data_IF_748750683513
#
_entry.id   IF_748750683513
#
_cell.length_a   1.000
_cell.length_b   1.000
_cell.length_c   1.000
_cell.angle_alpha   90.00
_cell.angle_beta   90.00
_cell.angle_gamma   90.00
#
_symmetry.space_group_name_H-M   'P 1'
#
loop_
_entity.id
_entity.type
_entity.pdbx_description
1 polymer ?
#
# COMPACT_ATOMS: atom_id res chain seq x y z
N UNK A 1 -16.96 44.49 -20.92
CA UNK A 1 -17.88 43.23 -20.88
C UNK A 1 -17.54 42.17 -21.98
N UNK A 2 -16.89 41.45 -21.72
CA UNK A 2 -16.38 40.11 -23.20
C UNK A 2 -17.77 38.90 -23.26
N UNK A 3 -17.60 39.43 -24.49
CA UNK A 3 -19.26 38.76 -25.03
C UNK A 3 -19.32 37.21 -25.34
N UNK A 4 -19.92 36.82 -23.96
CA UNK A 4 -20.37 35.44 -24.12
C UNK A 4 -21.09 35.08 -25.27
N UNK A 5 -19.82 34.58 -26.48
CA UNK A 5 -21.01 33.36 -27.60
C UNK A 5 -22.16 32.84 -27.32
N UNK A 6 -23.06 32.77 -27.80
CA UNK A 6 -23.94 32.38 -28.11
C UNK A 6 -24.97 30.97 -28.88
N UNK A 7 -23.54 30.41 -29.00
CA UNK A 7 -23.27 29.26 -29.83
C UNK A 7 -22.67 28.05 -29.01
N UNK A 8 -23.73 27.09 -28.28
CA UNK A 8 -23.09 26.09 -27.61
C UNK A 8 -22.77 24.76 -28.97
N UNK A 9 -21.78 25.24 -29.07
CA UNK A 9 -21.12 24.20 -30.13
C UNK A 9 -20.32 23.19 -29.26
N UNK A 10 -20.15 23.06 -28.01
CA UNK A 10 -19.08 22.12 -27.34
C UNK A 10 -20.45 22.27 -25.93
N UNK A 11 -21.39 21.50 -26.03
CA UNK A 11 -22.41 21.59 -24.78
C UNK A 11 -22.76 20.21 -24.54
N UNK A 12 -22.40 19.66 -23.12
CA UNK A 12 -22.39 18.52 -22.37
C UNK A 12 -24.08 18.06 -23.01
N UNK A 13 -24.19 16.73 -23.34
CA UNK A 13 -25.21 16.16 -24.00
C UNK A 13 -25.81 16.03 -22.97
N UNK A 14 -25.67 15.90 -21.12
CA UNK A 14 -26.05 16.04 -20.57
C UNK A 14 -26.51 18.03 -19.73
N UNK A 15 -27.66 17.86 -19.93
CA UNK A 15 -28.03 18.95 -19.33
C UNK A 15 -27.70 18.78 -17.52
N UNK A 16 -27.59 19.91 -16.88
CA UNK A 16 -27.06 20.21 -15.34
C UNK A 16 -28.18 19.48 -14.57
N UNK A 17 -29.21 19.53 -14.90
CA UNK A 17 -30.45 18.39 -14.57
C UNK A 17 -30.19 17.51 -14.60
N UNK A 18 -30.44 16.66 -15.85
CA UNK A 18 -29.84 15.27 -15.88
C UNK A 18 -28.56 14.90 -15.53
N UNK A 19 -27.73 15.40 -14.99
CA UNK A 19 -26.69 15.35 -14.32
C UNK A 19 -26.82 14.82 -12.88
N UNK A 20 -27.53 15.75 -12.25
CA UNK A 20 -28.05 15.81 -10.90
C UNK A 20 -28.72 14.63 -10.66
N UNK A 21 -29.63 14.56 -11.60
CA UNK A 21 -30.35 13.62 -11.66
C UNK A 21 -30.09 11.78 -11.65
N UNK A 22 -28.25 11.69 -12.74
CA UNK A 22 -27.77 10.73 -12.95
C UNK A 22 -27.46 10.91 -11.83
N UNK A 23 -26.86 11.55 -11.20
CA UNK A 23 -25.71 11.52 -9.91
C UNK A 23 -26.62 11.29 -8.67
N UNK A 24 -27.53 12.13 -8.39
CA UNK A 24 -28.27 11.02 -7.64
C UNK A 24 -28.59 10.01 -7.48
N UNK A 25 -29.56 9.37 -8.23
CA UNK A 25 -30.10 7.97 -8.48
C UNK A 25 -28.72 6.74 -8.06
N UNK A 26 -28.04 7.49 -9.12
CA UNK A 26 -26.36 6.51 -9.35
C UNK A 26 -25.68 6.46 -8.12
N UNK A 27 -25.69 7.49 -7.24
CA UNK A 27 -24.97 7.45 -5.71
C UNK A 27 -23.31 8.25 -6.13
N UNK A 28 -22.97 8.11 -7.50
CA UNK A 28 -21.56 8.28 -8.03
C UNK A 28 -21.50 9.41 -8.35
N UNK A 29 -20.89 10.51 -7.84
CA UNK A 29 -20.27 11.65 -7.71
C UNK A 29 -20.36 12.16 -6.70
N UNK A 30 -19.54 13.83 -6.38
CA UNK A 30 -19.75 14.91 -5.39
C UNK A 30 -21.34 14.82 -5.48
N UNK A 31 -22.06 14.92 -4.18
CA UNK A 31 -23.50 15.55 -4.12
C UNK A 31 -23.63 16.49 -2.60
N UNK A 32 -24.19 17.74 -2.94
CA UNK A 32 -24.11 18.39 -1.95
C UNK A 32 -25.93 18.55 -1.27
N UNK A 33 -25.83 17.55 -0.13
CA UNK A 33 -27.47 17.27 0.16
C UNK A 33 -27.37 17.98 1.88
N UNK A 34 -28.71 18.51 2.40
CA UNK A 34 -28.97 17.95 3.87
C UNK A 34 -29.23 16.90 4.42
N UNK A 35 -28.31 16.45 5.48
CA UNK A 35 -28.31 15.45 5.96
C UNK A 35 -29.66 15.76 6.87
N UNK A 36 -30.53 14.96 7.52
CA UNK A 36 -31.38 14.89 8.53
C UNK A 36 -30.42 14.72 9.69
N UNK A 37 -31.22 14.59 10.88
CA UNK A 37 -31.06 14.04 11.89
C UNK A 37 -30.73 12.82 11.97
N UNK A 38 -31.02 11.68 11.08
CA UNK A 38 -30.88 10.11 11.21
C UNK A 38 -29.62 9.97 10.06
N UNK A 39 -29.09 11.10 9.95
CA UNK A 39 -27.42 10.99 9.41
C UNK A 39 -26.30 10.85 10.35
N UNK A 40 -26.63 11.16 11.75
CA UNK A 40 -25.97 11.54 12.52
C UNK A 40 -26.53 10.85 13.66
N UNK A 41 -24.86 9.70 14.31
CA UNK A 41 -24.99 8.63 15.23
C UNK A 41 -25.78 9.00 16.35
N UNK A 42 -26.71 8.77 17.13
CA UNK A 42 -27.34 8.49 18.75
C UNK A 42 -25.92 8.28 19.48
N UNK A 43 -26.33 9.04 20.52
CA UNK A 43 -25.05 9.65 21.82
C UNK A 43 -25.23 8.40 22.54
N UNK A 44 -26.01 7.22 22.60
CA UNK A 44 -25.81 5.93 23.13
C UNK A 44 -25.62 4.93 22.26
N UNK A 45 -25.36 4.87 20.54
CA UNK A 45 -24.79 3.88 20.08
C UNK A 45 -23.23 3.52 19.65
N UNK A 46 -22.87 2.60 19.57
CA UNK A 46 -21.35 2.05 19.22
C UNK A 46 -20.80 2.42 18.59
N UNK A 47 -20.06 3.02 18.48
CA UNK A 47 -18.88 3.77 17.00
C UNK A 47 -18.49 2.80 16.35
N UNK A 48 -18.32 1.45 16.50
CA UNK A 48 -18.47 0.07 15.31
C UNK A 48 -19.90 -0.39 15.20
N UNK A 49 -20.49 -1.14 15.72
CA UNK A 49 -21.12 -1.72 15.34
C UNK A 49 -23.08 -0.62 14.75
N UNK A 50 -22.89 0.61 15.46
CA UNK A 50 -24.21 1.31 15.27
C UNK A 50 -25.32 1.16 15.47
N UNK A 51 -25.41 0.02 16.64
CA UNK A 51 -26.39 -0.08 17.51
C UNK A 51 -26.20 0.09 18.99
N UNK A 52 -27.06 0.59 19.36
CA UNK A 52 -27.37 0.73 21.32
C UNK A 52 -26.59 0.17 21.74
N UNK A 53 -25.47 0.66 22.61
CA UNK A 53 -25.07 -0.28 23.58
C UNK A 53 -25.25 -0.55 24.40
N UNK A 54 -25.67 -2.10 24.94
CA UNK A 54 -25.50 -2.75 25.97
C UNK A 54 -24.73 -2.24 27.22
N UNK A 55 -23.49 -2.66 26.95
CA UNK A 55 -22.10 -2.46 27.84
C UNK A 55 -21.03 -1.27 27.35
N UNK A 56 -21.63 -0.03 27.77
CA UNK A 56 -20.84 1.19 26.76
C UNK A 56 -19.61 0.94 27.88
N UNK A 57 -18.44 0.87 26.92
CA UNK A 57 -17.47 1.55 26.86
C UNK A 57 -16.93 2.96 26.44
N UNK A 58 -16.04 3.71 27.35
CA UNK A 58 -15.56 5.24 26.42
C UNK A 58 -13.94 4.92 26.43
N UNK A 59 -12.99 5.44 25.26
CA UNK A 59 -12.16 5.45 25.36
C UNK A 59 -11.51 6.93 25.75
N UNK A 60 -10.18 6.98 26.43
CA UNK A 60 -9.69 8.85 26.77
C UNK A 60 -10.47 9.71 26.00
N UNK A 61 -10.28 9.50 24.88
CA UNK A 61 -10.30 10.44 23.31
C UNK A 61 -12.33 10.82 23.73
N UNK A 62 -12.84 9.92 24.16
CA UNK A 62 -14.62 9.97 23.97
C UNK A 62 -15.01 9.31 23.53
N UNK A 63 -14.43 8.28 22.64
CA UNK A 63 -15.37 7.31 21.48
C UNK A 63 -16.43 6.15 22.23
N UNK A 64 -17.88 6.04 21.90
CA UNK A 64 -18.57 5.33 23.16
C UNK A 64 -18.09 3.85 22.10
N UNK A 65 -17.85 2.74 22.94
CA UNK A 65 -18.25 1.45 21.90
C UNK A 65 -19.14 0.85 22.81
N UNK A 66 -19.18 -0.48 22.58
CA UNK A 66 -19.97 -1.53 22.86
C UNK A 66 -18.65 -2.24 23.43
N UNK A 67 -18.45 -3.18 24.44
CA UNK A 67 -16.93 -3.61 25.22
C UNK A 67 -17.08 -5.05 24.26
N UNK A 68 -18.35 -5.66 23.96
CA UNK A 68 -17.56 -6.63 23.22
C UNK A 68 -16.92 -6.71 21.96
N UNK A 69 -17.43 -5.62 21.35
CA UNK A 69 -17.47 -5.29 19.90
C UNK A 69 -15.84 -4.41 20.10
N UNK A 70 -15.44 -3.68 20.45
CA UNK A 70 -13.85 -3.45 20.75
C UNK A 70 -13.05 -4.08 21.44
N UNK A 71 -13.31 -5.05 22.25
CA UNK A 71 -12.50 -6.60 22.76
C UNK A 71 -12.47 -7.04 21.31
N UNK A 72 -12.93 -7.36 20.53
CA UNK A 72 -12.98 -8.56 19.03
C UNK A 72 -12.25 -7.45 18.33
N UNK A 73 -12.84 -6.47 17.97
CA UNK A 73 -11.62 -5.56 17.32
C UNK A 73 -10.27 -5.39 17.77
N UNK A 74 -9.82 -5.68 19.20
CA UNK A 74 -8.60 -5.53 19.81
C UNK A 74 -7.58 -6.56 19.29
N UNK A 75 -8.28 -8.19 19.85
CA UNK A 75 -7.79 -9.31 19.28
C UNK A 75 -7.92 -9.45 17.86
N UNK A 76 -8.48 -9.29 17.20
CA UNK A 76 -8.14 -8.98 15.30
C UNK A 76 -6.92 -8.65 15.27
N UNK A 77 -7.00 -7.01 15.76
CA UNK A 77 -5.74 -6.55 15.34
C UNK A 77 -4.81 -7.16 15.61
N UNK A 78 -4.70 -7.73 16.68
CA UNK A 78 -3.46 -8.37 17.60
C UNK A 78 -3.17 -9.74 16.89
N UNK A 79 -4.09 -9.97 15.95
CA UNK A 79 -3.58 -11.56 15.71
C UNK A 79 -3.10 -10.60 14.01
N UNK A 80 -3.75 -9.49 13.45
CA UNK A 80 -2.98 -9.48 12.36
C UNK A 80 -1.42 -8.53 12.28
N UNK A 81 -1.66 -7.74 13.32
CA UNK A 81 -0.16 -7.27 13.74
C UNK A 81 0.74 -8.49 13.77
N UNK A 82 0.23 -9.77 14.41
CA UNK A 82 1.23 -10.76 14.71
C UNK A 82 1.77 -11.43 13.43
N UNK A 83 0.73 -11.73 12.54
CA UNK A 83 0.89 -12.22 10.99
C UNK A 83 1.71 -11.88 10.40
N UNK A 84 1.50 -9.78 9.66
CA UNK A 84 2.37 -9.25 9.72
C UNK A 84 3.59 -8.70 10.14
N UNK A 85 3.89 -9.60 11.65
CA UNK A 85 5.31 -9.03 12.00
C UNK A 85 6.27 -10.56 11.54
N UNK A 86 5.21 -11.56 11.72
CA UNK A 86 6.16 -12.87 11.32
C UNK A 86 6.88 -12.70 9.61
N UNK A 87 5.55 -12.32 8.62
CA UNK A 87 5.90 -12.11 7.51
C UNK A 87 7.56 -11.30 7.20
N UNK A 88 7.56 -10.14 7.90
CA UNK A 88 8.53 -9.02 7.93
C UNK A 88 9.47 -10.13 8.22
N UNK A 89 9.18 -10.92 9.29
CA UNK A 89 11.11 -11.42 10.24
C UNK A 89 11.05 -12.61 8.94
N UNK A 90 10.57 -13.25 8.52
CA UNK A 90 10.48 -14.07 7.50
C UNK A 90 11.50 -13.73 5.82
N UNK A 91 10.95 -12.25 5.84
CA UNK A 91 11.46 -11.88 4.74
C UNK A 91 12.97 -11.00 5.15
N UNK A 92 12.96 -10.71 6.21
CA UNK A 92 14.37 -9.94 6.82
C UNK A 92 15.04 -11.62 6.90
N UNK A 93 14.92 -12.39 7.30
CA UNK A 93 15.85 -13.51 7.45
C UNK A 93 16.70 -14.07 6.35
N UNK A 94 15.24 -13.96 5.38
CA UNK A 94 15.79 -14.30 3.44
C UNK A 94 16.57 -13.21 2.82
N UNK A 95 16.65 -12.05 2.99
CA UNK A 95 17.21 -11.33 2.50
C UNK A 95 18.37 -11.40 3.70
N UNK A 96 18.83 -11.51 4.64
CA UNK A 96 20.07 -11.56 5.26
C UNK A 96 20.87 -12.78 4.86
N UNK A 97 20.47 -13.66 4.92
CA UNK A 97 20.64 -15.40 4.29
C UNK A 97 20.86 -15.19 2.09
N UNK A 98 20.38 -14.42 1.72
CA UNK A 98 20.97 -13.74 0.00
C UNK A 98 21.88 -13.33 0.37
N UNK A 99 21.97 -12.06 1.11
CA UNK A 99 23.43 -10.86 1.49
C UNK A 99 24.39 -11.70 2.08
N UNK A 100 23.98 -12.80 2.46
CA UNK A 100 25.28 -13.70 3.03
C UNK A 100 26.23 -14.64 2.39
N UNK A 101 25.26 -15.35 1.65
CA UNK A 101 25.64 -16.02 0.16
C UNK A 101 26.08 -15.34 -1.02
N UNK A 102 25.75 -14.15 -1.32
CA UNK A 102 26.15 -13.31 -1.99
C UNK A 102 27.87 -12.68 -1.79
N UNK A 103 27.87 -12.29 -0.42
CA UNK A 103 29.34 -11.39 -0.05
C UNK A 103 30.48 -13.10 -0.11
N UNK A 104 29.88 -14.15 0.30
CA UNK A 104 30.71 -15.00 0.78
C UNK A 104 31.08 -15.77 -0.87
N UNK A 105 30.14 -15.57 -2.05
CA UNK A 105 30.51 -16.20 -3.27
C UNK A 105 31.51 -15.00 -4.02
N UNK A 106 31.42 -13.62 -3.92
CA UNK A 106 32.15 -12.12 -4.00
C UNK A 106 33.39 -12.72 -3.39
N UNK A 107 33.31 -13.03 -2.13
CA UNK A 107 34.93 -13.51 -1.79
C UNK A 107 35.54 -14.49 -2.69
N UNK A 108 34.77 -15.59 -3.05
CA UNK A 108 35.06 -16.68 -3.63
C UNK A 108 35.76 -16.16 -4.97
N UNK A 109 34.57 -15.43 -5.56
CA UNK A 109 34.96 -15.39 -7.12
C UNK A 109 36.24 -14.31 -6.84
N UNK A 110 36.70 -13.17 -5.59
CA UNK A 110 37.76 -12.27 -5.73
C UNK A 110 38.84 -12.82 -5.88
N UNK A 111 39.12 -14.71 -4.72
CA UNK A 111 40.69 -15.34 -4.11
C UNK A 111 40.44 -16.64 -5.72
N UNK A 112 39.67 -16.56 -6.42
CA UNK A 112 39.43 -17.17 -7.91
C UNK A 112 40.48 -16.19 -8.74
N UNK A 113 39.57 -15.11 -8.98
CA UNK A 113 40.27 -14.31 -9.95
C UNK A 113 41.78 -14.22 -9.65
N UNK A 114 41.88 -13.77 -8.31
CA UNK A 114 43.34 -13.78 -7.71
C UNK A 114 44.53 -15.04 -8.66
N UNK A 115 44.38 -16.13 -7.95
CA UNK A 115 44.86 -17.39 -8.58
C UNK A 115 44.91 -17.22 -10.02
N UNK A 116 43.82 -17.46 -10.49
CA UNK A 116 44.04 -17.08 -12.01
C UNK A 116 45.07 -16.21 -12.68
N UNK A 117 45.16 -15.37 -12.08
CA UNK A 117 45.75 -13.77 -12.71
C UNK A 117 47.48 -14.43 -11.85
N UNK A 118 47.44 -14.83 -11.21
CA UNK A 118 48.73 -15.12 -10.51
C UNK A 118 49.30 -16.05 -11.67
N UNK A 119 48.58 -17.51 -11.80
CA UNK A 119 48.98 -18.34 -12.96
C UNK A 119 49.14 -18.04 -14.06
N UNK A 120 48.66 -17.45 -14.50
CA UNK A 120 48.95 -16.13 -15.76
C UNK A 120 50.08 -15.99 -16.08
N UNK A 121 50.75 -15.03 -15.55
CA UNK A 121 52.29 -14.79 -14.69
C UNK A 121 53.11 -15.76 -14.97
N UNK A 122 53.02 -16.87 -14.71
CA UNK A 122 54.02 -17.79 -14.34
C UNK A 122 53.82 -18.90 -15.58
N UNK A 123 52.84 -19.37 -16.44
CA UNK A 123 52.72 -20.04 -17.72
C UNK A 123 53.00 -19.86 -19.00
N UNK A 124 52.96 -18.00 -18.94
CA UNK A 124 53.47 -18.05 -20.55
C UNK A 124 55.20 -17.44 -20.44
N UNK A 125 55.94 -18.44 -21.26
CA UNK A 125 57.40 -18.05 -21.32
C UNK A 125 56.86 -16.85 -22.40
N UNK A 126 57.41 -15.51 -22.09
CA UNK A 126 57.87 -14.63 -23.34
C UNK A 126 59.13 -15.12 -23.96
N UNK A 127 59.06 -15.86 -24.88
CA UNK A 127 59.87 -16.19 -25.93
C UNK A 127 60.62 -14.50 -26.68
N UNK A 128 60.96 -14.49 -26.29
CA UNK A 128 62.10 -12.78 -26.96
C UNK A 128 62.43 -12.83 -28.59
N UNK A 129 62.57 -14.06 -28.91
CA UNK A 129 63.39 -14.16 -30.56
C UNK A 129 62.27 -14.29 -31.34
N UNK A 130 60.91 -13.83 -31.52
CA UNK A 130 60.10 -13.64 -32.31
C UNK A 130 59.42 -12.38 -32.58
N UNK A 131 60.29 -11.58 -33.20
CA UNK A 131 60.37 -10.66 -33.59
C UNK A 131 60.32 -11.05 -35.29
N UNK A 132 59.22 -10.30 -36.03
CA UNK A 132 58.65 -10.46 -37.22
C UNK A 132 57.96 -11.40 -38.52
N UNK A 133 56.65 -11.13 -38.26
CA UNK A 133 56.25 -10.94 -39.52
C UNK A 133 54.40 -10.46 -39.64
N UNK A 134 54.84 -8.84 -40.27
CA UNK A 134 53.43 -8.61 -40.29
C UNK A 134 53.00 -9.50 -41.96
N UNK A 135 51.62 -9.79 -41.92
CA UNK A 135 51.30 -10.08 -43.72
C UNK A 135 49.78 -9.38 -43.81
N UNK A 136 49.56 -8.05 -44.73
CA UNK A 136 48.28 -7.62 -44.86
C UNK A 136 48.21 -8.82 -45.82
N UNK A 137 46.66 -9.02 -45.94
CA UNK A 137 46.37 -9.86 -47.46
C UNK A 137 45.12 -9.54 -47.45
N UNK A 138 44.83 -7.93 -47.93
CA UNK A 138 43.24 -8.08 -48.59
C UNK A 138 43.42 -8.50 -50.28
N UNK A 139 42.14 -8.90 -50.76
CA UNK A 139 41.71 -8.46 -51.92
C UNK A 139 41.61 -9.84 -52.88
N UNK A 140 40.57 -10.21 -53.18
CA UNK A 140 40.47 -11.13 -54.42
C UNK A 140 38.69 -10.83 -54.63
N UNK A 141 37.95 -9.91 -54.79
CA UNK A 141 36.73 -9.41 -55.16
C UNK A 141 36.59 -10.21 -56.45
N UNK A 142 35.84 -11.01 -56.88
CA UNK A 142 34.56 -11.34 -58.02
C UNK A 142 33.25 -12.25 -57.75
N UNK A 143 32.60 -11.17 -58.01
CA UNK A 143 30.79 -11.33 -58.91
C UNK A 143 29.47 -11.38 -57.66
N UNK A 144 28.76 -10.29 -57.47
CA UNK A 144 27.85 -9.99 -58.09
C UNK A 144 26.23 -11.35 -57.48
N UNK A 145 24.86 -10.48 -57.02
CA UNK A 145 24.72 -10.73 -56.06
C UNK A 145 23.14 -11.86 -56.06
N UNK A 146 22.81 -12.21 -54.81
CA UNK A 146 21.66 -12.54 -54.39
C UNK A 146 21.19 -12.70 -53.02
N UNK A 147 20.41 -11.60 -52.82
CA UNK A 147 19.33 -11.59 -51.94
C UNK A 147 19.26 -12.67 -50.54
N UNK A 148 19.61 -13.00 -49.35
CA UNK A 148 19.80 -12.99 -48.18
C UNK A 148 20.85 -12.66 -47.10
N UNK A 149 20.07 -11.70 -46.85
CA UNK A 149 21.01 -11.07 -45.40
C UNK A 149 21.80 -12.05 -44.31
N UNK A 150 22.86 -12.12 -44.17
CA UNK A 150 23.88 -13.04 -43.22
C UNK A 150 23.49 -12.42 -41.55
N UNK A 151 22.71 -13.32 -40.46
CA UNK A 151 22.36 -12.81 -39.61
C UNK A 151 24.03 -12.89 -39.62
N UNK A 152 24.15 -11.42 -38.42
CA UNK A 152 24.87 -10.69 -37.89
C UNK A 152 24.80 -11.39 -36.24
N UNK A 153 25.58 -12.10 -35.81
CA UNK A 153 25.55 -12.61 -34.14
C UNK A 153 25.65 -11.48 -33.12
N UNK A 154 25.27 -10.06 -33.60
CA UNK A 154 25.29 -9.01 -32.51
C UNK A 154 24.12 -9.57 -31.54
N UNK A 155 24.39 -9.67 -30.44
CA UNK A 155 22.79 -9.41 -29.85
C UNK A 155 22.19 -8.32 -29.47
N UNK A 156 21.59 -7.87 -30.53
CA UNK A 156 20.67 -6.68 -30.57
C UNK A 156 20.00 -7.11 -29.43
N UNK A 157 19.78 -6.16 -28.40
CA UNK A 157 19.21 -5.83 -27.30
C UNK A 157 17.53 -5.44 -27.80
N UNK A 158 16.66 -6.30 -27.90
CA UNK A 158 15.17 -5.64 -28.06
C UNK A 158 14.65 -4.48 -27.39
N UNK A 159 14.52 -3.77 -27.55
CA UNK A 159 13.63 -2.36 -26.72
C UNK A 159 12.34 -2.93 -26.62
N UNK A 160 11.90 -3.65 -26.26
CA UNK A 160 10.59 -4.22 -26.10
C UNK A 160 10.55 -4.99 -24.66
N UNK A 161 10.11 -4.02 -23.84
CA UNK A 161 9.18 -4.21 -22.44
C UNK A 161 8.46 -5.54 -22.23
N UNK A 162 7.74 -5.63 -23.13
CA UNK A 162 6.34 -6.58 -23.68
C UNK A 162 7.05 -8.08 -23.75
N UNK A 163 8.47 -8.59 -23.27
CA UNK A 163 8.98 -9.84 -24.03
C UNK A 163 8.93 -10.57 -22.16
N UNK A 164 8.59 -11.28 -21.91
CA UNK A 164 8.57 -11.84 -20.43
C UNK A 164 10.06 -12.01 -20.41
N UNK A 165 11.09 -12.66 -20.86
CA UNK A 165 12.63 -12.46 -20.42
C UNK A 165 13.27 -10.68 -20.35
N UNK A 166 12.75 -9.66 -20.87
CA UNK A 166 13.09 -8.56 -20.82
C UNK A 166 12.33 -7.37 -19.96
N UNK A 167 11.40 -7.39 -19.43
CA UNK A 167 10.65 -7.65 -18.26
C UNK A 167 11.32 -7.20 -16.77
N UNK A 168 11.95 -6.44 -16.84
CA UNK A 168 11.86 -5.92 -15.11
C UNK A 168 11.78 -6.57 -14.00
N UNK A 169 12.31 -7.56 -13.82
CA UNK A 169 11.79 -8.01 -12.21
C UNK A 169 11.40 -7.25 -11.60
N UNK A 170 9.90 -7.18 -10.88
CA UNK A 170 9.81 -6.44 -9.65
C UNK A 170 10.41 -6.52 -8.10
N UNK A 171 10.98 -6.11 -7.97
CA UNK A 171 11.68 -5.58 -7.07
C UNK A 171 10.75 -6.24 -5.84
N UNK A 172 11.42 -7.27 -4.89
CA UNK A 172 10.40 -7.81 -4.30
C UNK A 172 10.30 -6.78 -3.39
N UNK A 173 8.59 -6.50 -2.99
CA UNK A 173 8.26 -5.64 -1.88
C UNK A 173 8.99 -5.90 -0.24
N UNK A 174 9.41 -4.58 -0.11
CA UNK A 174 10.18 -4.81 1.26
C UNK A 174 9.67 -4.43 1.94
N UNK A 175 8.57 -5.39 2.82
CA UNK A 175 7.86 -4.87 3.95
C UNK A 175 8.20 -4.01 4.69
N UNK A 176 7.34 -3.12 5.29
CA UNK A 176 7.93 -2.26 6.76
C UNK A 176 7.73 -2.76 8.03
N UNK A 177 8.32 -2.46 8.73
CA UNK A 177 8.31 -2.78 10.02
C UNK A 177 6.95 -2.51 10.83
N UNK A 178 6.38 -3.64 11.32
CA UNK A 178 4.83 -3.48 11.35
C UNK A 178 5.04 -2.88 12.72
N UNK A 179 3.79 -1.82 12.92
CA UNK A 179 3.47 -1.11 14.52
C UNK A 179 2.84 -2.31 15.71
N UNK A 180 3.12 -2.33 16.55
CA UNK A 180 2.92 -3.04 17.84
C UNK A 180 1.65 -3.00 18.28
N UNK A 181 1.48 -1.24 18.05
CA UNK A 181 0.30 -0.99 19.09
C UNK A 181 -0.63 -1.16 18.08
N UNK A 182 -2.32 -1.35 18.89
CA UNK A 182 -3.72 -1.22 18.52
C UNK A 182 -3.85 -0.15 18.49
N UNK A 183 -4.76 0.45 17.20
CA UNK A 183 -4.78 2.16 16.75
C UNK A 183 -6.51 1.97 17.26
N UNK A 184 -7.14 3.02 17.63
CA UNK A 184 -8.12 3.71 18.03
C UNK A 184 -9.06 3.78 16.21
N UNK A 185 -9.99 2.97 15.74
CA UNK A 185 -10.67 2.99 14.52
C UNK A 185 -10.92 4.48 14.01
N UNK A 186 -11.39 4.90 15.48
CA UNK A 186 -11.89 6.96 15.13
C UNK A 186 -10.86 7.82 15.19
N UNK A 187 -10.28 8.00 16.31
CA UNK A 187 -9.37 8.42 16.66
C UNK A 187 -7.61 8.35 16.23
N UNK A 188 -7.29 6.74 15.72
CA UNK A 188 -6.27 7.04 15.22
C UNK A 188 -5.06 6.62 16.45
N UNK A 189 -5.63 7.00 17.23
CA UNK A 189 -4.46 6.89 18.92
C UNK A 189 -4.44 5.48 19.54
N UNK A 190 -3.11 5.25 19.50
CA UNK A 190 -3.02 3.80 20.37
C UNK A 190 -3.83 3.27 22.21
N UNK A 191 -4.32 2.30 21.61
CA UNK A 191 -5.41 1.89 22.72
C UNK A 191 -5.34 0.40 23.21
N UNK A 192 -5.83 0.50 24.59
CA UNK A 192 -5.89 -0.83 25.35
C UNK A 192 -6.97 -1.11 26.05
N UNK A 193 -6.98 -2.22 26.25
CA UNK A 193 -8.25 -2.85 27.06
C UNK A 193 -8.39 -2.16 28.51
N UNK A 194 -7.46 -1.57 29.01
CA UNK A 194 -7.02 -1.04 30.55
C UNK A 194 -7.61 0.41 30.38
N UNK A 195 -7.32 1.10 28.90
CA UNK A 195 -7.41 2.00 28.74
C UNK A 195 -9.04 2.62 29.02
N UNK A 196 -10.05 1.68 28.46
CA UNK A 196 -11.54 1.30 28.23
C UNK A 196 -12.01 1.67 29.70
N UNK A 197 -12.84 3.13 29.64
CA UNK A 197 -13.48 3.46 30.87
C UNK A 197 -15.40 2.59 30.84
N UNK A 198 -15.47 2.41 31.68
CA UNK A 198 -17.04 1.50 31.38
C UNK A 198 -17.87 2.87 31.82
N UNK A 199 -18.97 2.86 31.27
CA UNK A 199 -20.25 3.49 31.54
C UNK A 199 -21.56 3.06 32.10
N UNK A 200 -22.38 3.78 32.58
CA UNK A 200 -23.74 3.79 33.23
C UNK A 200 -24.58 4.35 32.34
N UNK A 201 -25.43 4.31 31.76
CA UNK A 201 -26.75 4.82 31.65
C UNK A 201 -27.59 4.54 32.37
N UNK A 202 -28.29 5.89 32.52
CA UNK A 202 -29.38 5.74 34.01
C UNK A 202 -30.87 5.71 33.24
N UNK A 203 -31.84 5.57 32.90
CA UNK A 203 -33.33 5.79 32.46
C UNK A 203 -33.60 6.99 33.23
N UNK A 204 -34.05 7.68 31.95
CA UNK A 204 -34.72 9.03 32.21
C UNK A 204 -35.91 8.92 33.41
N UNK A 205 -36.01 9.78 34.57
CA UNK A 205 -37.44 9.18 35.30
C UNK A 205 -38.45 9.83 34.34
N UNK A 206 -39.55 9.38 34.53
CA UNK A 206 -41.27 9.18 33.03
C UNK A 206 -41.28 10.64 34.18
N UNK A 207 -41.33 11.03 35.24
CA UNK A 207 -42.03 11.76 35.90
C UNK A 207 -42.01 13.68 35.57
N UNK A 208 -40.42 13.91 35.00
CA UNK A 208 -40.41 14.82 34.16
C UNK A 208 -40.88 15.38 32.94
N UNK A 209 -41.43 16.40 33.02
CA UNK A 209 -42.03 17.29 32.08
C UNK A 209 -41.21 17.65 30.26
N UNK A 210 -41.84 17.33 29.75
CA UNK A 210 -40.78 17.15 28.21
C UNK A 210 -40.64 18.57 28.04
N UNK A 211 -41.20 19.29 28.10
CA UNK A 211 -40.53 20.63 27.87
C UNK A 211 -39.25 21.40 28.51
N UNK A 212 -38.70 20.86 29.17
CA UNK A 212 -37.79 21.06 29.97
C UNK A 212 -36.80 20.04 29.62
N UNK A 213 -37.20 19.25 28.66
CA UNK A 213 -35.92 18.12 27.69
C UNK A 213 -35.91 18.58 26.51
N UNK A 214 -36.13 19.50 25.72
CA UNK A 214 -36.21 19.72 24.07
C UNK A 214 -34.90 19.82 23.25
N UNK A 215 -33.83 19.64 23.93
CA UNK A 215 -32.43 18.73 23.66
C UNK A 215 -32.20 17.65 23.99
N UNK A 216 -32.79 17.00 24.52
CA UNK A 216 -32.41 15.54 25.14
C UNK A 216 -33.24 14.46 24.48
N UNK A 217 -32.58 13.83 23.85
CA UNK A 217 -33.55 12.60 23.24
C UNK A 217 -33.30 11.87 24.23
N UNK A 218 -35.12 11.21 24.52
CA UNK A 218 -35.39 10.40 25.60
C UNK A 218 -34.69 8.87 25.61
N UNK A 219 -33.74 8.92 26.94
CA UNK A 219 -34.05 7.57 27.71
C UNK A 219 -32.98 7.76 28.71
N UNK A 220 -31.48 8.46 28.76
CA UNK A 220 -30.80 8.11 29.55
C UNK A 220 -29.85 9.02 29.66
N UNK A 221 -29.78 9.02 31.67
CA UNK A 221 -28.34 10.23 32.24
C UNK A 221 -27.40 9.61 32.14
N UNK A 222 -26.44 10.73 32.00
CA UNK A 222 -24.84 9.52 32.25
C UNK A 222 -24.12 9.97 33.47
N UNK A 223 -23.83 9.04 34.32
CA UNK A 223 -23.21 9.30 35.53
C UNK A 223 -21.73 8.22 35.27
N UNK A 224 -20.57 9.50 35.80
CA UNK A 224 -19.47 9.10 35.30
C UNK A 224 -18.70 8.74 37.15
N UNK A 225 -18.86 7.81 37.46
CA UNK A 225 -18.28 6.87 38.68
C UNK A 225 -16.36 7.29 38.66
N UNK A 226 -16.03 7.88 39.39
CA UNK A 226 -14.04 7.79 39.45
C UNK A 226 -13.81 6.99 40.37
#
# INVERSE_FOLDING_TARGET
>A
MTRHGKNCTAGAVYTYHEKRKDTAASGYGTQSVRLGKDAIKDFDCCCLSLQPCQDPVVTPDGYLYEKQAILEYILHQKTEIAKKMKAYEKQKQTLKSSNQLESKSEERQKVERFKTSENSIVSKPINPFTSGQKKDSEVSSSGEPVTAGPATTSSQSLPSFWIPSLTPEAKPTLLKKPSKAVLCPMSGRPIKMNDLIPVRFTPLDPSLDRVALLNRQVSLLSTAHT
#
